data_IF_998852576825
#
_entry.id   IF_998852576825
#
_cell.length_a   1.000
_cell.length_b   1.000
_cell.length_c   1.000
_cell.angle_alpha   90.00
_cell.angle_beta   90.00
_cell.angle_gamma   90.00
#
_symmetry.space_group_name_H-M   'P 1'
#
loop_
_entity.id
_entity.type
_entity.pdbx_description
1 polymer ?
#
# COMPACT_ATOMS: atom_id res chain seq x y z
N UNK A 1 6.09 27.79 4.83
CA UNK A 1 5.96 28.22 3.47
C UNK A 1 5.35 29.47 3.31
N UNK A 2 5.79 30.67 2.71
CA UNK A 2 5.01 31.88 2.38
C UNK A 2 4.26 32.10 0.87
N UNK A 3 3.10 32.73 1.56
CA UNK A 3 2.02 32.62 0.31
C UNK A 3 1.47 33.96 0.42
N UNK A 4 1.85 34.91 -1.07
CA UNK A 4 0.85 36.18 -0.79
C UNK A 4 -0.38 36.34 0.22
N UNK A 5 -0.67 37.19 0.62
CA UNK A 5 -1.71 37.22 1.86
C UNK A 5 -2.76 37.74 1.03
N UNK A 6 -4.12 36.84 1.00
CA UNK A 6 -4.92 36.70 0.07
C UNK A 6 -6.16 38.33 0.29
N UNK A 7 -5.60 38.65 1.28
CA UNK A 7 -6.76 40.18 1.63
C UNK A 7 -5.76 41.06 0.67
N UNK A 8 -4.79 41.53 0.91
CA UNK A 8 -4.11 42.32 0.25
C UNK A 8 -3.26 41.58 -1.28
N UNK A 9 -3.60 40.56 -1.98
CA UNK A 9 -3.05 39.84 -3.14
C UNK A 9 -1.11 39.86 -2.73
N UNK A 10 -0.77 40.58 -1.92
CA UNK A 10 0.63 40.45 -1.80
C UNK A 10 1.15 42.28 -1.67
N UNK A 11 0.28 42.54 -1.67
CA UNK A 11 0.35 44.46 -1.31
C UNK A 11 1.03 44.86 -0.19
N UNK A 12 0.51 43.92 1.02
CA UNK A 12 0.97 44.51 2.29
C UNK A 12 -0.32 45.67 2.29
N UNK A 13 -0.69 46.35 1.75
CA UNK A 13 -1.81 47.54 2.54
C UNK A 13 -3.17 47.02 1.39
N UNK A 14 -4.57 47.82 2.18
CA UNK A 14 -5.28 48.15 1.37
C UNK A 14 -6.05 49.09 1.51
N UNK A 15 -7.01 49.55 0.17
CA UNK A 15 -7.67 50.83 -0.02
C UNK A 15 -8.71 50.80 1.13
N UNK A 16 -8.78 51.64 1.84
CA UNK A 16 -9.65 52.27 2.90
C UNK A 16 -10.18 53.45 2.48
N UNK A 17 -9.87 53.85 2.08
CA UNK A 17 -10.68 55.45 2.07
C UNK A 17 -9.72 56.31 0.41
N UNK A 18 -11.18 57.56 0.40
CA UNK A 18 -10.14 58.28 -1.09
C UNK A 18 -10.60 59.57 -0.77
N UNK A 19 -9.36 60.43 -1.01
CA UNK A 19 -9.26 61.91 -0.31
C UNK A 19 -9.27 62.68 -1.99
N UNK A 20 -9.97 63.29 -1.52
CA UNK A 20 -9.82 64.32 -3.06
C UNK A 20 -8.45 65.20 -2.65
N UNK A 21 -8.34 64.95 -4.58
CA UNK A 21 -6.98 65.44 -5.02
C UNK A 21 -6.27 66.71 -4.34
N UNK A 22 -5.47 67.26 -3.47
CA UNK A 22 -5.09 68.02 -2.98
C UNK A 22 -4.63 69.09 -4.03
N UNK A 23 -4.12 69.01 -5.03
CA UNK A 23 -3.25 69.20 -6.16
C UNK A 23 -4.46 69.51 -7.31
N UNK A 24 -5.30 69.43 -7.07
CA UNK A 24 -6.13 69.82 -8.22
C UNK A 24 -7.54 70.16 -7.40
N UNK A 25 -7.77 70.00 -6.28
CA UNK A 25 -9.09 70.52 -5.38
C UNK A 25 -10.72 69.31 -5.88
N UNK A 26 -10.48 67.94 -6.13
CA UNK A 26 -10.89 67.04 -6.79
C UNK A 26 -11.49 67.21 -8.21
N UNK A 27 -10.68 68.14 -9.24
CA UNK A 27 -11.48 68.42 -10.50
C UNK A 27 -10.98 67.35 -11.22
N UNK A 28 -9.74 66.78 -10.85
CA UNK A 28 -9.01 65.79 -11.86
C UNK A 28 -8.21 66.66 -13.23
N UNK A 29 -7.94 67.71 -12.91
CA UNK A 29 -7.63 68.53 -14.33
C UNK A 29 -6.65 69.73 -13.57
N UNK A 30 -5.98 70.13 -14.29
CA UNK A 30 -5.06 71.57 -13.83
C UNK A 30 -6.23 72.93 -14.28
N UNK A 31 -6.12 73.58 -13.32
CA UNK A 31 -7.20 74.30 -13.14
C UNK A 31 -6.47 75.88 -14.31
N UNK A 32 -5.45 75.90 -14.82
CA UNK A 32 -4.65 76.25 -16.11
C UNK A 32 -5.44 75.89 -17.38
N UNK A 33 -6.09 75.42 -17.63
CA UNK A 33 -7.16 75.50 -19.36
C UNK A 33 -6.97 76.67 -20.27
N UNK A 34 -6.18 76.65 -20.81
CA UNK A 34 -6.33 77.89 -21.84
C UNK A 34 -7.00 78.38 -22.60
N UNK A 35 -8.20 79.03 -22.14
CA UNK A 35 -8.80 79.29 -23.29
C UNK A 35 -8.55 79.98 -24.55
N UNK A 36 -8.29 79.15 -24.99
CA UNK A 36 -7.84 79.70 -26.60
C UNK A 36 -9.09 80.36 -27.43
N UNK A 37 -10.11 79.89 -27.04
CA UNK A 37 -11.83 80.60 -27.32
C UNK A 37 -11.72 82.43 -27.85
N UNK A 38 -11.14 82.45 -27.26
CA UNK A 38 -11.30 84.40 -27.16
C UNK A 38 -10.32 84.86 -27.42
N UNK A 39 -9.39 83.97 -28.24
CA UNK A 39 -8.10 84.88 -29.11
C UNK A 39 -8.07 85.12 -30.72
N UNK A 40 -9.51 84.41 -31.35
CA UNK A 40 -9.22 84.64 -33.19
C UNK A 40 -10.47 85.53 -33.37
N UNK A 41 -10.44 86.52 -33.17
CA UNK A 41 -11.53 87.87 -33.69
C UNK A 41 -11.60 87.49 -35.03
N UNK A 42 -12.79 86.83 -35.37
CA UNK A 42 -12.37 86.86 -37.51
C UNK A 42 -13.47 86.17 -38.05
N UNK A 43 -13.22 84.34 -37.68
CA UNK A 43 -13.58 83.06 -38.43
C UNK A 43 -14.93 82.92 -38.23
N UNK A 44 -15.54 82.70 -39.72
CA UNK A 44 -16.78 82.46 -39.94
C UNK A 44 -16.84 80.54 -38.76
N UNK A 45 -18.14 80.50 -38.25
CA UNK A 45 -19.14 79.02 -37.18
C UNK A 45 -18.44 78.16 -38.17
N UNK A 46 -18.60 77.91 -39.93
CA UNK A 46 -18.41 76.48 -40.66
C UNK A 46 -16.96 76.20 -40.10
N UNK A 47 -15.55 77.40 -40.27
CA UNK A 47 -14.57 77.11 -39.41
C UNK A 47 -14.31 76.35 -38.42
N UNK A 48 -14.94 77.03 -37.23
CA UNK A 48 -14.56 76.63 -35.85
C UNK A 48 -15.19 75.04 -35.98
N UNK A 49 -16.36 74.97 -36.47
CA UNK A 49 -16.93 73.43 -36.40
C UNK A 49 -15.95 72.30 -37.13
N UNK A 50 -14.98 72.47 -37.88
CA UNK A 50 -14.14 71.37 -38.59
C UNK A 50 -12.69 71.37 -38.34
N UNK A 51 -12.00 72.47 -37.42
CA UNK A 51 -10.94 71.97 -36.64
C UNK A 51 -11.15 71.78 -35.21
N UNK A 52 -12.22 71.52 -34.60
CA UNK A 52 -13.08 71.07 -33.20
C UNK A 52 -11.87 71.98 -32.12
N UNK A 53 -11.56 73.42 -32.22
CA UNK A 53 -10.96 74.08 -31.54
C UNK A 53 -11.84 74.64 -30.60
N UNK A 54 -12.92 73.51 -30.09
CA UNK A 54 -13.57 74.33 -28.39
C UNK A 54 -14.06 73.71 -27.91
N UNK A 55 -13.14 72.21 -27.61
CA UNK A 55 -12.77 71.39 -26.56
C UNK A 55 -11.19 72.04 -25.85
N UNK A 56 -11.57 72.54 -24.51
CA UNK A 56 -10.53 72.99 -23.58
C UNK A 56 -9.37 71.73 -23.57
N UNK A 57 -8.51 71.89 -23.96
CA UNK A 57 -7.74 70.41 -24.06
C UNK A 57 -7.15 70.64 -22.34
N UNK A 58 -8.46 70.12 -21.14
CA UNK A 58 -8.13 69.49 -19.98
C UNK A 58 -7.21 69.04 -20.04
N UNK A 59 -6.12 69.62 -19.32
CA UNK A 59 -4.53 68.80 -19.24
C UNK A 59 -4.67 67.81 -17.80
N UNK A 60 -5.19 66.54 -17.46
CA UNK A 60 -5.21 65.32 -16.69
C UNK A 60 -4.14 65.80 -15.84
N UNK A 61 -4.61 65.67 -14.21
CA UNK A 61 -3.84 66.30 -13.22
C UNK A 61 -2.85 65.55 -13.03
N UNK A 62 -1.51 65.50 -12.98
CA UNK A 62 -0.33 64.65 -12.43
C UNK A 62 -0.91 63.63 -11.44
N UNK A 63 -1.18 64.59 -10.54
CA UNK A 63 -1.16 63.69 -8.96
C UNK A 63 -2.29 63.13 -9.08
N UNK A 64 -3.47 63.30 -9.62
CA UNK A 64 -3.99 62.16 -9.62
C UNK A 64 -4.45 61.55 -10.83
N UNK A 65 -3.91 61.83 -12.34
CA UNK A 65 -3.98 61.32 -13.41
C UNK A 65 -5.61 61.69 -14.00
N UNK A 66 -6.24 62.85 -13.74
CA UNK A 66 -7.44 62.94 -14.04
C UNK A 66 -8.84 62.43 -13.12
N UNK A 67 -8.04 61.67 -12.37
CA UNK A 67 -9.07 61.21 -11.26
C UNK A 67 -9.94 62.19 -10.43
N UNK A 68 -9.46 63.39 -9.74
CA UNK A 68 -9.69 63.97 -9.15
C UNK A 68 -9.59 63.60 -7.34
N UNK A 69 -9.36 62.05 -7.47
CA UNK A 69 -9.41 61.68 -5.79
C UNK A 69 -8.01 60.58 -5.87
N UNK A 70 -7.28 60.29 -4.92
CA UNK A 70 -5.70 60.05 -4.30
C UNK A 70 -7.07 58.78 -3.18
N UNK A 71 -6.26 57.55 -3.84
CA UNK A 71 -6.38 56.08 -2.92
C UNK A 71 -5.78 56.41 -1.48
N UNK A 72 -6.36 56.28 -0.44
CA UNK A 72 -5.42 56.43 1.29
C UNK A 72 -5.64 54.45 1.61
N UNK A 73 -4.00 54.48 1.81
CA UNK A 73 -3.82 52.85 2.19
C UNK A 73 -3.70 52.66 3.31
N UNK A 74 -4.12 51.87 4.40
CA UNK A 74 -3.88 51.45 5.31
C UNK A 74 -3.28 49.92 5.22
N UNK A 75 -1.99 49.24 6.25
CA UNK A 75 -1.98 48.77 6.27
C UNK A 75 -2.92 47.63 6.60
N UNK A 76 -2.27 46.00 5.81
CA UNK A 76 -3.14 44.69 5.73
C UNK A 76 -3.45 43.98 6.93
N UNK A 77 -4.03 44.35 8.12
CA UNK A 77 -4.64 44.13 9.14
C UNK A 77 -4.03 42.61 9.34
N UNK A 78 -4.38 41.42 8.52
CA UNK A 78 -3.97 40.44 8.10
C UNK A 78 -3.08 39.48 8.07
N UNK A 79 -1.63 40.81 7.59
CA UNK A 79 -0.85 40.41 7.41
C UNK A 79 0.59 41.19 7.98
N UNK A 80 -0.26 42.49 8.51
CA UNK A 80 0.39 43.34 9.58
C UNK A 80 1.82 43.87 8.35
N UNK A 81 1.10 44.34 6.98
CA UNK A 81 1.85 45.26 6.20
C UNK A 81 2.74 44.67 5.46
N UNK A 82 2.92 42.97 6.20
CA UNK A 82 4.25 42.15 5.43
C UNK A 82 3.95 41.46 3.99
N UNK A 83 2.88 41.79 3.51
CA UNK A 83 2.27 41.22 2.34
C UNK A 83 1.65 39.55 2.09
N UNK A 84 2.51 39.12 3.03
CA UNK A 84 2.68 37.26 2.88
C UNK A 84 2.41 36.84 4.44
N UNK A 85 1.91 35.68 3.81
CA UNK A 85 1.63 35.10 5.24
C UNK A 85 2.45 33.64 5.47
N UNK A 86 2.74 33.17 6.65
CA UNK A 86 3.29 31.85 6.55
C UNK A 86 2.33 30.90 6.87
N UNK A 87 2.52 29.75 5.88
CA UNK A 87 1.53 28.64 6.03
C UNK A 87 1.99 27.25 6.06
N UNK A 88 1.31 26.28 6.69
CA UNK A 88 1.47 24.68 6.63
C UNK A 88 1.44 24.51 5.19
N UNK A 89 2.61 23.80 4.89
CA UNK A 89 3.02 23.04 3.41
C UNK A 89 1.62 22.33 3.08
N UNK A 90 1.35 21.59 3.98
CA UNK A 90 0.13 20.17 3.96
C UNK A 90 -1.23 20.35 4.00
N UNK A 91 -1.47 21.48 4.86
CA UNK A 91 -2.65 21.67 4.90
C UNK A 91 -2.89 23.31 4.40
N UNK A 92 -2.25 24.36 3.99
CA UNK A 92 -2.37 25.85 3.93
C UNK A 92 -2.99 26.49 5.43
N UNK A 93 -2.87 25.77 6.57
CA UNK A 93 -3.36 26.90 7.81
C UNK A 93 -2.19 27.69 8.20
N UNK A 94 -3.05 29.01 8.55
CA UNK A 94 -1.37 29.81 8.89
C UNK A 94 -1.01 29.62 9.97
N UNK A 95 0.34 29.88 10.03
CA UNK A 95 1.36 29.94 10.91
C UNK A 95 2.22 30.22 11.73
N UNK A 96 2.72 30.48 12.62
CA UNK A 96 4.08 31.18 13.13
C UNK A 96 5.08 30.83 12.15
N UNK A 97 6.25 32.18 12.08
CA UNK A 97 7.33 32.35 10.84
C UNK A 97 8.41 30.83 11.54
N UNK A 98 8.15 30.32 13.02
CA UNK A 98 9.19 29.80 12.81
C UNK A 98 8.90 28.37 12.34
N UNK A 99 7.58 27.60 11.72
CA UNK A 99 7.21 26.38 11.59
C UNK A 99 6.65 26.34 9.89
N UNK A 100 7.15 25.14 9.59
CA UNK A 100 7.19 25.00 7.94
C UNK A 100 6.05 24.03 8.15
N UNK A 101 5.11 23.48 8.65
CA UNK A 101 4.77 22.59 9.13
C UNK A 101 3.71 22.74 10.57
N UNK A 102 2.13 22.60 10.45
CA UNK A 102 1.45 22.73 11.48
C UNK A 102 1.65 21.06 12.64
N UNK A 103 1.61 21.46 13.62
CA UNK A 103 1.65 20.55 14.73
C UNK A 103 1.01 18.79 14.50
N UNK A 104 -0.62 19.36 13.82
CA UNK A 104 -1.30 18.28 13.43
C UNK A 104 -1.14 17.39 11.92
N UNK A 105 -0.29 17.93 11.08
CA UNK A 105 0.47 17.56 9.81
C UNK A 105 1.78 16.85 9.70
N UNK A 106 2.91 17.71 10.65
CA UNK A 106 3.80 16.94 11.53
C UNK A 106 3.37 15.53 12.21
N UNK A 107 2.67 15.45 13.11
CA UNK A 107 2.16 14.15 13.70
C UNK A 107 1.63 13.46 12.86
N UNK A 108 0.74 13.73 11.88
CA UNK A 108 0.06 12.55 10.79
C UNK A 108 1.33 12.45 9.88
N UNK A 109 2.17 12.82 9.54
CA UNK A 109 3.41 12.77 8.65
C UNK A 109 4.27 11.22 9.93
N UNK A 110 4.40 11.65 11.14
CA UNK A 110 5.06 10.62 12.06
C UNK A 110 4.39 9.66 11.74
N UNK A 111 2.97 9.76 12.38
CA UNK A 111 2.22 8.49 12.16
C UNK A 111 2.13 7.45 10.85
N UNK A 112 2.35 8.39 9.69
CA UNK A 112 2.54 7.54 8.72
C UNK A 112 3.99 6.97 8.18
N UNK A 113 4.67 7.18 8.54
CA UNK A 113 6.29 6.96 8.63
C UNK A 113 6.23 5.89 9.55
N UNK A 114 5.58 5.57 10.91
CA UNK A 114 5.62 4.69 11.39
C UNK A 114 4.84 3.43 11.09
N UNK A 115 3.40 3.32 10.33
CA UNK A 115 3.01 2.63 9.85
C UNK A 115 3.72 1.67 8.62
N UNK A 116 4.30 2.96 7.65
CA UNK A 116 5.47 2.34 6.59
C UNK A 116 6.38 1.47 7.58
N UNK A 117 7.18 1.85 8.43
CA UNK A 117 7.96 1.19 9.01
C UNK A 117 7.78 0.30 9.68
N UNK A 118 6.66 -0.20 10.18
CA UNK A 118 5.97 -1.39 11.01
C UNK A 118 5.18 -2.56 9.85
N UNK A 119 4.96 -1.58 8.63
CA UNK A 119 4.38 -2.48 7.40
C UNK A 119 5.67 -3.46 6.96
N UNK A 120 6.63 -2.68 6.49
CA UNK A 120 8.01 -3.18 6.19
C UNK A 120 8.55 -4.39 7.63
N UNK A 121 8.44 -3.87 8.84
CA UNK A 121 9.08 -4.93 9.67
C UNK A 121 8.57 -6.03 9.37
N UNK A 122 7.17 -5.80 9.39
CA UNK A 122 5.95 -7.28 9.56
C UNK A 122 6.29 -8.00 7.88
N UNK A 123 6.63 -7.44 7.02
CA UNK A 123 6.88 -8.34 6.02
C UNK A 123 8.32 -8.85 5.74
N UNK A 124 9.10 -8.47 6.14
CA UNK A 124 10.80 -8.84 6.62
C UNK A 124 10.11 -10.05 7.75
N UNK A 125 9.68 -9.75 8.78
CA UNK A 125 9.28 -10.66 10.13
C UNK A 125 8.70 -11.84 9.29
N UNK A 126 7.78 -11.90 8.47
CA UNK A 126 6.66 -12.79 7.55
C UNK A 126 7.59 -13.75 6.77
N UNK A 127 9.21 -12.79 5.84
CA UNK A 127 9.74 -13.79 5.16
C UNK A 127 11.04 -14.31 6.00
N UNK A 128 11.41 -13.73 7.16
CA UNK A 128 12.06 -14.68 7.89
C UNK A 128 11.53 -16.06 8.62
N UNK A 129 10.24 -15.99 8.70
CA UNK A 129 9.62 -16.91 9.38
C UNK A 129 10.06 -18.02 8.76
N UNK A 130 10.33 -19.16 9.93
CA UNK A 130 10.64 -20.16 9.01
C UNK A 130 9.61 -21.60 9.38
N UNK A 131 9.06 -21.89 8.75
CA UNK A 131 7.96 -23.08 8.76
C UNK A 131 8.52 -24.38 9.00
N UNK A 132 7.95 -25.27 9.64
CA UNK A 132 8.08 -26.83 9.92
C UNK A 132 7.58 -27.00 8.32
N UNK A 133 7.86 -28.49 7.60
CA UNK A 133 7.35 -28.92 7.00
C UNK A 133 7.98 -30.51 7.15
N UNK A 134 6.40 -31.14 6.93
CA UNK A 134 6.99 -32.65 7.76
C UNK A 134 6.94 -33.82 6.88
N UNK A 135 8.35 -34.45 6.16
CA UNK A 135 8.38 -35.81 5.22
C UNK A 135 7.82 -37.08 6.39
N UNK A 136 7.00 -37.37 5.82
CA UNK A 136 6.64 -38.55 6.10
C UNK A 136 6.92 -39.91 6.30
N UNK A 137 7.00 -40.50 7.57
CA UNK A 137 7.80 -42.32 7.09
C UNK A 137 6.94 -42.82 6.71
N UNK A 138 7.09 -44.32 6.37
CA UNK A 138 6.57 -45.21 5.42
C UNK A 138 5.38 -45.28 6.34
N UNK A 139 6.00 -46.05 7.92
CA UNK A 139 4.80 -46.32 8.77
C UNK A 139 3.56 -45.53 9.63
N UNK A 140 4.11 -44.29 8.83
CA UNK A 140 3.00 -43.22 9.42
C UNK A 140 1.55 -43.15 8.52
N UNK A 141 0.35 -43.22 9.48
CA UNK A 141 -1.11 -43.57 8.90
C UNK A 141 -1.69 -41.98 8.71
N UNK A 142 -2.83 -42.32 8.16
CA UNK A 142 -3.94 -41.13 8.03
C UNK A 142 -4.25 -40.70 9.39
N UNK A 143 -4.38 -41.70 10.21
CA UNK A 143 -4.71 -41.29 12.18
C UNK A 143 -3.89 -40.20 12.61
N UNK A 144 -2.35 -40.37 11.89
CA UNK A 144 -1.64 -39.44 12.58
C UNK A 144 -1.15 -38.25 11.97
N UNK A 145 -1.99 -37.76 11.37
CA UNK A 145 -1.96 -36.69 10.34
C UNK A 145 -2.87 -35.65 10.85
N UNK A 146 -2.11 -34.54 11.21
CA UNK A 146 -2.28 -33.09 12.04
C UNK A 146 -3.03 -32.06 10.66
N UNK A 147 -3.35 -31.29 11.00
CA UNK A 147 -4.48 -30.49 9.59
C UNK A 147 -3.63 -28.90 10.17
N UNK A 148 -3.10 -28.73 11.38
CA UNK A 148 -2.35 -27.58 11.38
C UNK A 148 -0.67 -27.47 10.93
N UNK A 149 -0.40 -28.80 10.33
CA UNK A 149 0.74 -28.95 9.81
C UNK A 149 1.16 -29.10 8.28
N UNK A 150 2.21 -28.71 7.90
CA UNK A 150 2.59 -28.67 6.29
C UNK A 150 3.43 -30.06 5.87
N UNK A 151 3.16 -30.59 4.85
CA UNK A 151 3.44 -31.73 4.68
C UNK A 151 4.33 -31.62 3.40
N UNK A 152 5.59 -32.49 2.91
CA UNK A 152 5.86 -32.32 1.41
C UNK A 152 5.46 -34.16 0.97
N UNK A 153 4.80 -33.32 -0.32
CA UNK A 153 4.61 -34.94 -0.95
C UNK A 153 5.30 -34.64 -2.54
N UNK A 154 4.90 -35.92 -3.34
CA UNK A 154 5.07 -35.86 -4.71
C UNK A 154 3.76 -35.68 -5.60
N UNK A 155 3.90 -35.45 -6.41
CA UNK A 155 2.48 -35.44 -7.72
C UNK A 155 2.53 -36.77 -7.89
N UNK A 156 1.33 -37.70 -8.07
CA UNK A 156 1.14 -38.77 -8.85
C UNK A 156 0.46 -38.78 -10.19
N UNK A 157 -0.35 -37.80 -10.48
CA UNK A 157 -1.23 -37.32 -11.15
C UNK A 157 -2.16 -36.16 -11.09
N UNK A 158 -2.43 -35.49 -12.31
CA UNK A 158 -2.96 -34.36 -12.92
C UNK A 158 -4.18 -34.13 -13.75
N UNK A 159 -5.56 -33.60 -13.02
CA UNK A 159 -6.63 -34.03 -13.61
C UNK A 159 -7.06 -32.35 -13.72
N UNK A 160 -8.15 -31.92 -14.21
CA UNK A 160 -8.74 -30.89 -14.35
C UNK A 160 -9.17 -30.03 -13.20
N UNK A 161 -9.36 -31.12 -12.07
CA UNK A 161 -9.86 -30.55 -11.20
C UNK A 161 -8.91 -29.99 -9.89
N UNK A 162 -7.58 -30.51 -10.23
CA UNK A 162 -6.78 -31.31 -9.20
C UNK A 162 -5.96 -31.46 -9.02
N UNK A 163 -4.63 -31.78 -8.13
CA UNK A 163 -3.64 -32.76 -8.46
C UNK A 163 -3.44 -34.16 -7.35
N UNK A 164 -3.09 -35.40 -7.54
CA UNK A 164 -3.16 -36.11 -6.52
C UNK A 164 -1.52 -36.44 -5.55
N UNK A 165 -1.79 -36.10 -4.66
CA UNK A 165 -0.52 -35.36 -3.67
C UNK A 165 -0.36 -36.89 -3.14
N UNK A 166 0.91 -37.66 -3.25
CA UNK A 166 1.44 -38.65 -2.70
C UNK A 166 2.27 -38.53 -1.45
N UNK A 167 2.12 -38.59 0.16
CA UNK A 167 2.43 -38.42 0.62
C UNK A 167 3.89 -38.96 1.41
N UNK A 168 2.76 -40.44 2.04
CA UNK A 168 3.74 -41.93 1.50
C UNK A 168 3.05 -43.29 1.01
N UNK A 169 3.30 -44.08 1.18
CA UNK A 169 2.86 -45.24 0.95
C UNK A 169 1.11 -45.90 1.33
N UNK A 170 0.94 -44.91 2.48
CA UNK A 170 -0.06 -45.20 3.47
C UNK A 170 -0.98 -43.80 3.28
N UNK A 171 -0.38 -42.59 2.93
CA UNK A 171 -1.02 -41.30 2.66
C UNK A 171 -1.43 -40.60 1.52
N UNK A 172 -2.17 -40.48 0.86
CA UNK A 172 -2.34 -39.28 -0.39
C UNK A 172 -3.55 -38.95 -0.20
N UNK A 173 -3.81 -38.38 -1.20
CA UNK A 173 -5.05 -37.19 -1.30
C UNK A 173 -5.46 -36.65 -2.71
N UNK A 174 -6.36 -35.67 -2.61
CA UNK A 174 -6.39 -34.65 -3.87
C UNK A 174 -5.94 -33.22 -3.90
N UNK A 175 -5.13 -32.55 -3.83
CA UNK A 175 -4.82 -31.28 -4.19
C UNK A 175 -5.98 -30.58 -4.65
N UNK A 176 -6.50 -29.55 -4.15
CA UNK A 176 -7.75 -29.01 -5.19
C UNK A 176 -7.07 -27.74 -5.40
N UNK A 177 -6.98 -27.15 -5.96
CA UNK A 177 -6.60 -25.97 -7.08
C UNK A 177 -5.91 -25.53 -7.89
N UNK A 178 -5.54 -24.34 -8.52
CA UNK A 178 -5.02 -24.18 -9.82
C UNK A 178 -3.37 -25.45 -10.41
N UNK A 179 -3.37 -26.13 -11.13
CA UNK A 179 -2.55 -27.32 -11.15
C UNK A 179 -2.03 -26.29 -12.65
N UNK A 180 -2.12 -25.76 -13.28
CA UNK A 180 -1.33 -25.20 -14.19
C UNK A 180 0.04 -25.29 -14.73
N UNK A 181 0.94 -24.67 -13.63
CA UNK A 181 1.88 -24.68 -13.00
C UNK A 181 2.76 -26.37 -12.71
N UNK A 182 2.32 -27.31 -12.25
CA UNK A 182 2.56 -28.22 -12.43
C UNK A 182 2.63 -29.26 -12.88
N UNK A 183 3.81 -30.46 -12.79
CA UNK A 183 3.95 -31.50 -13.69
C UNK A 183 3.70 -32.95 -12.97
N UNK A 184 3.35 -34.07 -13.47
CA UNK A 184 3.71 -35.57 -12.51
C UNK A 184 5.02 -35.60 -12.33
N UNK A 185 5.28 -36.06 -10.75
CA UNK A 185 6.54 -36.30 -10.24
C UNK A 185 7.10 -34.88 -9.28
N UNK A 186 6.89 -33.54 -9.34
CA UNK A 186 6.70 -32.78 -8.73
C UNK A 186 6.80 -32.79 -7.39
N UNK A 187 7.17 -32.41 -6.32
CA UNK A 187 7.44 -32.35 -5.56
C UNK A 187 7.32 -31.19 -4.87
N UNK A 188 5.74 -30.69 -4.16
CA UNK A 188 4.50 -29.88 -3.42
C UNK A 188 4.94 -29.80 -1.90
N UNK A 189 4.49 -28.67 -1.42
CA UNK A 189 3.99 -28.66 0.42
C UNK A 189 2.47 -28.36 0.30
N UNK A 190 2.04 -28.96 1.01
CA UNK A 190 0.69 -29.59 1.09
C UNK A 190 0.09 -29.13 2.65
N UNK A 191 -0.96 -28.33 2.80
CA UNK A 191 -1.93 -28.61 4.44
C UNK A 191 -2.94 -28.99 3.88
N UNK A 192 -3.78 -29.86 5.13
CA UNK A 192 -4.78 -30.71 4.97
C UNK A 192 -5.90 -29.78 5.03
N UNK A 193 -6.72 -29.92 4.71
CA UNK A 193 -7.94 -28.91 4.45
C UNK A 193 -9.05 -29.81 5.33
N UNK A 194 -9.11 -31.29 4.45
CA UNK A 194 -9.92 -32.03 5.10
C UNK A 194 -9.36 -33.62 5.28
N UNK A 195 -9.83 -34.19 6.53
CA UNK A 195 -9.25 -35.22 6.34
C UNK A 195 -10.96 -36.53 6.22
N UNK A 196 -11.43 -37.10 5.48
CA UNK A 196 -12.60 -37.77 5.13
C UNK A 196 -12.13 -39.59 5.59
N UNK A 197 -12.01 -39.85 7.00
CA UNK A 197 -11.37 -40.89 7.40
C UNK A 197 -11.90 -42.52 6.83
N UNK A 198 -13.28 -42.08 7.08
CA UNK A 198 -14.16 -43.01 6.32
C UNK A 198 -14.35 -43.04 4.92
N UNK A 199 -13.88 -42.78 3.81
CA UNK A 199 -13.43 -43.02 2.62
C UNK A 199 -12.04 -43.23 1.94
N UNK A 200 -11.06 -43.05 3.43
CA UNK A 200 -9.85 -42.80 3.44
C UNK A 200 -9.08 -41.92 2.36
N UNK A 201 -9.89 -40.70 2.25
CA UNK A 201 -9.40 -39.65 1.21
C UNK A 201 -9.07 -38.23 2.43
N UNK A 202 -7.91 -37.63 1.46
CA UNK A 202 -7.39 -36.62 2.31
C UNK A 202 -7.82 -35.37 0.96
N UNK A 203 -8.46 -34.93 1.20
CA UNK A 203 -8.09 -33.11 0.83
C UNK A 203 -7.30 -32.59 0.84
N UNK A 204 -6.20 -31.74 0.30
CA UNK A 204 -5.09 -30.80 0.44
C UNK A 204 -5.16 -29.73 -0.73
N UNK A 205 -4.35 -28.69 -0.31
CA UNK A 205 -4.66 -27.03 -0.50
C UNK A 205 -3.11 -26.89 -0.97
N UNK A 206 -2.06 -26.43 -2.36
CA UNK A 206 -1.05 -25.75 -1.78
C UNK A 206 -0.25 -24.86 -0.89
N UNK A 207 0.18 -24.93 0.06
CA UNK A 207 1.08 -24.32 0.56
C UNK A 207 2.30 -23.61 0.03
N UNK A 208 2.89 -22.41 -0.05
CA UNK A 208 3.73 -21.57 -0.56
C UNK A 208 4.58 -20.99 0.81
N UNK A 209 5.76 -21.47 1.01
CA UNK A 209 6.54 -21.01 2.08
C UNK A 209 7.90 -20.96 1.38
N UNK A 210 8.29 -20.06 1.56
CA UNK A 210 9.92 -19.37 0.84
C UNK A 210 10.97 -19.58 2.19
N UNK A 211 10.90 -19.78 3.36
CA UNK A 211 11.45 -20.42 4.11
C UNK A 211 11.46 -21.75 5.23
N UNK A 212 11.26 -22.77 4.71
CA UNK A 212 11.01 -24.14 5.70
C UNK A 212 12.21 -25.06 6.40
N UNK A 213 12.10 -25.69 7.41
CA UNK A 213 12.44 -26.59 8.01
C UNK A 213 12.28 -27.97 7.47
N UNK A 214 13.03 -28.54 6.75
CA UNK A 214 12.19 -30.48 6.84
C UNK A 214 12.22 -30.91 8.11
N UNK A 215 11.00 -31.70 8.77
CA UNK A 215 11.11 -32.06 9.60
C UNK A 215 10.50 -34.16 9.23
N UNK A 216 11.46 -34.90 9.78
CA UNK A 216 10.92 -36.12 9.31
C UNK A 216 9.73 -36.70 10.49
N UNK A 217 8.54 -37.05 9.73
CA UNK A 217 7.67 -37.55 11.25
C UNK A 217 8.02 -38.88 11.01
N UNK A 218 8.63 -39.76 11.63
CA UNK A 218 9.08 -41.20 12.37
C UNK A 218 7.94 -42.00 13.26
N UNK A 219 7.44 -43.02 12.93
CA UNK A 219 6.44 -43.89 13.80
C UNK A 219 7.49 -44.68 14.35
N UNK A 220 7.95 -44.57 15.73
CA UNK A 220 8.45 -46.10 16.32
C UNK A 220 7.46 -47.09 16.87
N UNK A 221 7.30 -47.90 16.47
CA UNK A 221 7.09 -49.23 16.89
C UNK A 221 7.83 -50.17 18.02
N UNK A 222 7.51 -50.90 19.07
CA UNK A 222 8.42 -50.94 20.08
C UNK A 222 8.57 -52.43 19.47
N UNK A 223 9.75 -53.07 19.62
CA UNK A 223 9.75 -54.55 19.11
C UNK A 223 9.14 -55.91 19.85
N UNK A 224 8.61 -56.13 19.02
CA UNK A 224 7.98 -57.19 19.82
C UNK A 224 7.86 -58.99 19.33
N UNK A 225 8.54 -59.71 19.84
CA UNK A 225 9.23 -61.18 20.07
C UNK A 225 8.03 -62.03 19.65
N UNK A 226 8.23 -62.73 18.75
CA UNK A 226 7.71 -63.94 17.88
C UNK A 226 6.43 -64.52 18.88
N UNK A 227 6.81 -64.62 19.53
CA UNK A 227 5.75 -65.61 20.55
C UNK A 227 4.89 -65.21 20.95
N UNK A 228 5.27 -63.36 21.20
CA UNK A 228 3.50 -62.50 21.61
C UNK A 228 2.62 -62.38 20.18
N UNK A 229 2.97 -62.75 19.28
CA UNK A 229 2.48 -62.43 17.75
C UNK A 229 0.90 -62.83 18.10
N UNK A 230 0.50 -63.65 18.50
CA UNK A 230 -0.51 -64.56 18.55
C UNK A 230 -1.80 -63.32 19.16
N UNK A 231 -0.94 -63.06 20.72
CA UNK A 231 -1.50 -61.73 21.19
C UNK A 231 -1.88 -60.15 20.60
N UNK A 232 -1.04 -60.07 19.51
CA UNK A 232 -1.13 -58.85 18.54
C UNK A 232 -1.80 -58.95 17.55
N UNK A 233 -2.12 -59.78 17.31
CA UNK A 233 -3.14 -60.17 15.88
C UNK A 233 -4.27 -58.98 15.80
N UNK A 234 -3.88 -58.23 14.34
CA UNK A 234 -4.62 -57.74 13.71
C UNK A 234 -4.13 -56.14 14.07
N UNK A 235 -3.02 -56.14 14.76
CA UNK A 235 -2.45 -54.92 15.18
C UNK A 235 -0.86 -54.82 14.30
N UNK A 236 -0.17 -53.61 13.74
CA UNK A 236 0.90 -52.87 13.33
C UNK A 236 1.94 -53.72 14.25
N UNK A 237 2.94 -54.87 14.29
CA UNK A 237 4.03 -54.63 14.85
C UNK A 237 5.05 -54.38 14.35
N UNK A 238 6.49 -54.28 14.96
CA UNK A 238 7.80 -54.38 14.64
C UNK A 238 8.23 -55.45 14.92
N UNK A 239 8.77 -56.55 14.03
CA UNK A 239 9.48 -57.87 14.24
C UNK A 239 10.86 -57.65 13.84
N UNK A 240 12.65 -57.74 15.26
CA UNK A 240 13.63 -57.89 14.38
C UNK A 240 14.06 -59.81 14.83
N UNK A 241 14.10 -60.05 13.53
CA UNK A 241 14.50 -61.53 13.23
C UNK A 241 15.33 -62.18 12.19
N UNK A 242 15.85 -63.22 12.16
CA UNK A 242 16.80 -63.78 10.94
C UNK A 242 15.96 -64.43 9.98
N UNK A 243 16.13 -63.75 8.85
CA UNK A 243 15.25 -64.71 7.59
C UNK A 243 16.20 -66.21 7.23
N UNK A 244 15.31 -67.11 7.80
CA UNK A 244 15.90 -68.90 8.07
C UNK A 244 15.29 -69.06 6.31
N UNK A 245 14.62 -68.39 5.89
CA UNK A 245 14.58 -69.19 4.60
C UNK A 245 13.53 -68.33 3.60
N UNK A 246 14.12 -68.03 2.40
CA UNK A 246 13.11 -67.55 0.98
C UNK A 246 12.62 -68.54 0.28
N UNK A 247 11.17 -68.78 0.22
CA UNK A 247 10.38 -69.45 -0.82
C UNK A 247 9.68 -68.60 -1.90
N UNK A 248 10.70 -68.33 -3.38
CA UNK A 248 9.47 -67.90 -4.19
C UNK A 248 7.99 -68.88 -4.90
N UNK A 249 7.07 -68.34 -4.66
CA UNK A 249 6.12 -69.37 -5.09
C UNK A 249 5.63 -68.79 -6.53
N UNK A 250 4.66 -69.31 -7.04
CA UNK A 250 4.16 -68.62 -8.41
C UNK A 250 3.04 -67.91 -7.82
N UNK A 251 2.94 -67.09 -6.35
CA UNK A 251 2.29 -66.59 -6.02
C UNK A 251 3.52 -65.11 -5.24
N UNK A 252 2.81 -64.83 -3.99
CA UNK A 252 3.57 -64.50 -2.98
C UNK A 252 5.25 -64.79 -2.63
N UNK A 253 6.32 -64.00 -2.50
CA UNK A 253 7.21 -64.88 -1.42
C UNK A 253 7.03 -65.10 0.04
N UNK A 254 7.09 -66.22 0.37
CA UNK A 254 7.07 -66.71 1.48
C UNK A 254 8.56 -66.64 2.37
N UNK A 255 8.88 -65.66 3.30
CA UNK A 255 9.75 -65.71 4.64
C UNK A 255 9.73 -66.33 5.51
N UNK A 256 10.39 -67.01 5.89
CA UNK A 256 10.40 -67.50 7.17
C UNK A 256 11.40 -66.86 8.11
N UNK A 257 10.71 -66.12 8.78
CA UNK A 257 11.86 -65.57 10.28
C UNK A 257 11.71 -66.01 11.56
N UNK A 258 13.12 -66.09 12.52
CA UNK A 258 12.62 -66.63 13.21
C UNK A 258 13.31 -65.51 14.14
N UNK A 259 13.39 -65.15 16.04
CA UNK A 259 14.12 -64.69 16.44
C UNK A 259 14.30 -65.46 18.15
N UNK A 260 14.89 -64.90 19.10
CA UNK A 260 15.59 -65.80 20.07
C UNK A 260 14.39 -66.48 20.61
N UNK A 261 13.10 -66.11 20.38
CA UNK A 261 12.07 -67.21 21.49
C UNK A 261 11.71 -68.54 20.61
N UNK A 262 12.39 -68.65 18.94
CA UNK A 262 12.32 -69.80 18.12
C UNK A 262 11.43 -69.59 16.70
#
# INVERSE_FOLDING_TARGET
MKKNCPKCNGLGSIVVDYKECSSCGGTGYEDDAFDVGSHFKGVNNNARAKFDLGSDQDIPCEACNGKGQVEVYEDCAYCNGTGQINVCRDCGKPLDEKYDICAECGAKRKEDKMKRKEAEEKRIAREKEVKDVYILDSLVQMRDMDRDKLYKGKITRIEKYGAFVTLNNNVWGLMRGEVSGYNVGDEVIVFITSIKSREGKIDFAPAYVRNHRIIKLTKSIPRTVIDELDSKMGRMVRIDGEVLQVQQTSGPTIFTITDESG
#
